data_IF_725410976790
#
_entry.id   IF_725410976790
#
_cell.length_a   1.000
_cell.length_b   1.000
_cell.length_c   1.000
_cell.angle_alpha   90.00
_cell.angle_beta   90.00
_cell.angle_gamma   90.00
#
_symmetry.space_group_name_H-M   'P 1'
#
loop_
_entity.id
_entity.type
_entity.pdbx_description
1 polymer ?
#
# COMPACT_ATOMS: atom_id res chain seq x y z
N UNK A 1 -6.97 -10.08 15.96
CA UNK A 1 -7.35 -11.69 16.49
C UNK A 1 -6.37 -12.03 15.39
N UNK A 2 -5.54 -13.21 15.53
CA UNK A 2 -4.94 -13.85 14.65
C UNK A 2 -5.51 -14.96 13.87
N UNK A 3 -5.74 -14.78 12.48
CA UNK A 3 -5.72 -15.83 11.29
C UNK A 3 -4.76 -16.76 11.59
N UNK A 4 -5.35 -18.54 10.68
CA UNK A 4 -4.70 -19.51 10.75
C UNK A 4 -3.27 -19.52 10.40
N UNK A 5 -2.81 -18.33 9.84
CA UNK A 5 -1.03 -18.29 9.54
C UNK A 5 -0.85 -17.28 10.09
N UNK A 6 -0.83 -17.22 11.64
CA UNK A 6 -0.65 -16.18 12.49
C UNK A 6 -0.89 -14.52 11.98
N UNK A 7 -1.96 -14.49 10.63
CA UNK A 7 -2.07 -12.91 10.00
C UNK A 7 -2.89 -12.51 11.09
N UNK A 8 -2.56 -11.06 10.88
CA UNK A 8 -3.08 -10.78 11.87
C UNK A 8 -4.32 -9.96 11.32
N UNK A 9 -5.72 -10.41 11.77
CA UNK A 9 -7.24 -9.55 11.23
C UNK A 9 -7.65 -8.75 12.39
N UNK A 10 -8.36 -7.77 11.99
CA UNK A 10 -9.21 -6.98 12.43
C UNK A 10 -10.61 -7.19 12.18
N UNK A 11 -11.39 -6.46 13.16
CA UNK A 11 -12.68 -6.61 12.96
C UNK A 11 -12.86 -5.59 13.71
N UNK A 12 -13.73 -4.61 12.70
CA UNK A 12 -14.82 -3.44 12.98
C UNK A 12 -16.04 -3.38 13.43
N UNK A 13 -16.59 -3.86 14.61
CA UNK A 13 -18.07 -3.97 14.20
C UNK A 13 -19.12 -2.92 14.18
N UNK A 14 -18.58 -1.83 14.18
CA UNK A 14 -19.71 -0.36 13.69
C UNK A 14 -20.08 -0.59 12.28
N UNK A 15 -19.45 -1.33 11.09
CA UNK A 15 -19.38 -1.12 10.10
C UNK A 15 -21.22 -1.55 9.44
N UNK A 16 -22.07 -0.72 8.70
CA UNK A 16 -23.12 -0.81 8.19
C UNK A 16 -23.34 -2.40 7.29
N UNK A 17 -22.67 -2.84 6.88
CA UNK A 17 -22.60 -3.95 6.19
C UNK A 17 -20.75 -4.73 6.27
N UNK A 18 -20.89 -6.29 6.40
CA UNK A 18 -19.81 -6.61 6.09
C UNK A 18 -18.63 -6.49 4.73
N UNK A 19 -18.13 -6.42 4.79
CA UNK A 19 -16.92 -5.80 3.79
C UNK A 19 -15.50 -5.97 4.16
N UNK A 20 -14.55 -6.29 3.23
CA UNK A 20 -12.66 -6.36 3.32
C UNK A 20 -12.49 -4.65 2.99
N UNK A 21 -12.13 -4.09 4.36
CA UNK A 21 -11.40 -3.07 4.25
C UNK A 21 -11.08 -2.69 5.42
N UNK A 22 -10.30 -1.85 6.03
CA UNK A 22 -9.09 -1.41 5.10
C UNK A 22 -8.22 -2.39 5.31
N UNK A 23 -7.44 -2.33 4.04
CA UNK A 23 -6.02 -3.39 4.17
C UNK A 23 -4.80 -2.55 4.64
N UNK A 24 -3.99 -2.86 5.54
CA UNK A 24 -2.64 -2.06 6.61
C UNK A 24 -1.66 -2.67 5.64
N UNK A 25 -0.77 -1.69 5.39
CA UNK A 25 0.64 -2.01 5.34
C UNK A 25 1.36 -1.18 6.42
N UNK A 26 2.54 -1.60 6.45
CA UNK A 26 3.87 -0.76 6.83
C UNK A 26 4.37 0.34 5.63
N UNK A 27 5.07 1.40 6.00
CA UNK A 27 5.97 1.80 5.15
C UNK A 27 7.10 2.61 5.06
N UNK A 28 8.14 3.19 4.65
CA UNK A 28 9.08 3.31 5.21
C UNK A 28 9.15 5.03 5.30
N UNK A 29 8.33 5.28 4.14
CA UNK A 29 7.75 7.11 4.35
C UNK A 29 6.35 6.89 4.21
N UNK A 30 5.53 6.80 5.08
CA UNK A 30 3.79 6.68 4.63
C UNK A 30 3.48 8.01 3.71
N UNK A 31 3.91 9.15 3.78
CA UNK A 31 3.85 10.64 2.76
C UNK A 31 4.32 10.58 2.01
N UNK A 32 5.38 9.93 1.65
CA UNK A 32 6.04 9.82 0.40
C UNK A 32 5.07 8.22 -0.72
N UNK A 33 4.61 7.46 0.12
CA UNK A 33 3.70 6.41 -0.16
C UNK A 33 2.84 7.26 -1.23
N UNK A 34 2.15 8.17 -0.04
CA UNK A 34 0.67 9.11 -0.61
C UNK A 34 1.24 9.26 -1.67
N UNK A 35 2.08 10.04 -2.17
CA UNK A 35 2.13 10.77 -3.61
C UNK A 35 3.23 9.84 -4.02
N UNK A 36 3.49 8.31 -4.07
CA UNK A 36 3.79 7.48 -5.24
C UNK A 36 3.01 7.37 -5.65
N UNK A 37 1.66 6.39 -5.01
CA UNK A 37 -0.10 6.02 -5.17
C UNK A 37 -0.82 6.98 -6.12
N UNK A 38 -0.56 8.04 -5.68
CA UNK A 38 -1.22 9.09 -6.39
C UNK A 38 -0.55 9.62 -7.56
N UNK A 39 0.35 9.71 -7.84
CA UNK A 39 0.95 10.34 -9.20
C UNK A 39 1.20 8.55 -9.92
N UNK A 40 1.65 7.68 -9.52
CA UNK A 40 1.70 6.74 -10.26
C UNK A 40 0.10 5.38 -10.74
N UNK A 41 -0.42 5.62 -9.29
CA UNK A 41 -1.93 4.89 -10.10
C UNK A 41 -3.29 5.43 -9.55
N UNK A 42 -3.21 7.18 -9.73
CA UNK A 42 -4.28 7.87 -10.03
C UNK A 42 -4.82 7.92 -8.36
N UNK A 43 -4.38 7.16 -7.36
CA UNK A 43 -5.49 6.40 -6.21
C UNK A 43 -5.92 8.44 -5.50
N UNK A 44 -7.14 8.10 -4.86
CA UNK A 44 -7.36 9.72 -4.50
C UNK A 44 -6.86 9.25 -3.03
N UNK A 45 -6.38 10.00 -2.00
CA UNK A 45 -6.27 9.77 -0.91
C UNK A 45 -7.78 9.85 0.14
N UNK A 46 -7.05 9.29 0.86
CA UNK A 46 -8.32 8.06 1.04
C UNK A 46 -9.42 9.50 3.00
N UNK A 47 -10.45 9.83 2.53
CA UNK A 47 -10.78 11.06 3.54
C UNK A 47 -10.45 10.59 5.18
N UNK A 48 -10.36 11.71 5.82
CA UNK A 48 -9.65 11.96 7.25
C UNK A 48 -8.23 11.38 7.56
N UNK A 49 -7.32 11.17 6.32
CA UNK A 49 -6.01 10.20 6.22
C UNK A 49 -5.30 11.61 5.61
N UNK A 50 -5.80 12.64 5.42
CA UNK A 50 -4.26 13.76 4.71
C UNK A 50 -3.64 14.01 6.04
N UNK A 51 -2.16 13.98 5.70
CA UNK A 51 -0.47 14.33 6.47
C UNK A 51 -1.47 15.77 6.94
N UNK A 52 -1.08 15.74 7.89
CA UNK A 52 -0.91 17.35 8.80
C UNK A 52 0.57 17.85 8.73
N UNK A 53 0.15 19.29 8.75
CA UNK A 53 1.70 19.69 8.07
C UNK A 53 2.64 19.88 9.13
N UNK A 54 2.43 19.17 11.05
CA UNK A 54 3.45 18.25 11.09
C UNK A 54 4.11 16.97 10.83
N UNK A 55 3.11 16.01 10.26
CA UNK A 55 3.50 14.77 9.41
C UNK A 55 4.11 14.79 8.22
N UNK A 56 4.13 16.29 7.66
CA UNK A 56 4.94 16.51 6.63
C UNK A 56 6.29 16.88 6.70
N UNK A 57 6.72 17.13 7.85
CA UNK A 57 8.01 17.44 8.34
C UNK A 57 8.81 16.24 9.61
N UNK A 58 8.25 14.85 9.71
CA UNK A 58 8.75 14.08 9.89
C UNK A 58 9.58 13.12 9.05
N UNK A 59 10.74 13.04 9.49
CA UNK A 59 11.58 12.36 8.37
C UNK A 59 12.41 11.03 9.50
N UNK A 60 12.44 10.08 8.86
CA UNK A 60 13.06 9.07 9.88
C UNK A 60 14.60 9.48 10.05
N UNK A 61 15.07 9.23 11.02
CA UNK A 61 16.27 9.35 11.49
C UNK A 61 17.34 8.31 10.63
N UNK A 62 18.40 8.61 11.34
CA UNK A 62 19.70 7.48 10.29
C UNK A 62 19.61 6.13 11.19
N UNK A 63 18.82 6.49 11.89
CA UNK A 63 19.32 4.72 13.05
C UNK A 63 17.48 4.43 12.92
N UNK A 64 17.24 5.12 11.86
CA UNK A 64 15.84 4.89 11.29
C UNK A 64 14.34 4.89 12.37
N UNK A 65 14.79 5.68 13.81
CA UNK A 65 13.60 6.21 14.74
C UNK A 65 12.77 7.02 13.66
N UNK A 66 11.63 7.51 14.32
CA UNK A 66 10.63 8.25 13.86
C UNK A 66 10.42 9.62 15.02
N UNK A 67 10.52 10.70 14.53
CA UNK A 67 11.19 11.96 15.79
C UNK A 67 9.59 11.92 16.50
N UNK A 68 8.46 11.59 16.24
CA UNK A 68 7.32 12.05 16.48
C UNK A 68 5.83 10.61 16.76
N UNK A 69 6.66 9.25 17.09
CA UNK A 69 6.09 8.48 17.15
C UNK A 69 5.35 8.69 18.38
N UNK A 70 3.87 8.60 17.55
CA UNK A 70 2.77 8.03 19.33
C UNK A 70 2.47 6.56 18.94
N UNK A 71 3.17 6.15 20.24
CA UNK A 71 3.01 3.86 19.98
C UNK A 71 1.89 3.74 21.29
N UNK A 72 0.91 4.84 21.38
CA UNK A 72 -0.52 4.23 21.98
C UNK A 72 -1.59 4.07 21.10
N UNK A 73 -1.83 2.86 21.03
CA UNK A 73 -2.86 2.15 20.20
C UNK A 73 -2.78 1.97 19.09
N UNK A 74 -3.52 1.07 17.91
CA UNK A 74 -3.15 1.06 16.96
C UNK A 74 -2.66 2.03 15.41
N UNK A 75 -2.95 3.73 16.16
CA UNK A 75 -2.13 4.29 15.16
C UNK A 75 -0.87 4.79 15.71
N UNK A 76 -0.07 4.71 14.41
CA UNK A 76 1.08 5.25 14.62
C UNK A 76 1.28 6.68 13.46
N UNK A 77 1.99 7.65 13.76
CA UNK A 77 2.06 8.75 12.97
C UNK A 77 3.45 8.73 12.42
N UNK A 78 4.09 9.15 11.48
CA UNK A 78 2.84 9.68 10.00
C UNK A 78 2.22 8.52 9.67
N UNK A 79 1.28 8.59 9.25
CA UNK A 79 -0.22 7.73 8.38
C UNK A 79 -0.48 8.53 7.34
N UNK A 80 -0.92 7.78 6.06
CA UNK A 80 -1.44 8.11 5.37
C UNK A 80 -2.06 6.96 4.72
N UNK A 81 -2.94 7.58 3.55
CA UNK A 81 -3.85 5.98 3.00
C UNK A 81 -4.50 6.90 1.89
N UNK A 82 -4.77 5.50 0.86
CA UNK A 82 -5.65 5.56 -0.35
C UNK A 82 -6.56 5.27 -0.46
N UNK A 83 -7.61 5.37 -1.28
CA UNK A 83 -9.20 4.60 -1.72
C UNK A 83 -8.64 3.87 -2.93
N UNK A 84 -9.53 2.71 -3.36
CA UNK A 84 -9.73 2.18 -4.45
C UNK A 84 -10.43 1.42 -4.70
N UNK A 85 -11.80 2.07 -5.10
CA UNK A 85 -13.12 1.73 -5.04
C UNK A 85 -13.60 2.13 -3.64
N UNK A 86 -14.28 1.05 -3.07
CA UNK A 86 -14.75 0.87 -1.58
C UNK A 86 -13.83 0.09 -0.48
N UNK A 87 -12.58 -0.06 -1.43
CA UNK A 87 -11.41 -0.26 -0.58
C UNK A 87 -10.25 0.05 -0.11
N UNK A 88 -9.75 0.69 1.32
CA UNK A 88 -8.87 1.33 1.55
C UNK A 88 -7.65 0.63 1.72
N UNK A 89 -6.23 1.55 1.54
CA UNK A 89 -5.13 1.08 1.64
C UNK A 89 -4.46 2.43 2.57
N UNK A 90 -4.23 1.69 3.85
CA UNK A 90 -3.82 2.54 4.80
C UNK A 90 -1.89 1.93 5.39
N UNK A 91 -1.49 2.82 5.56
CA UNK A 91 -0.09 2.43 5.67
C UNK A 91 0.58 3.53 7.26
N UNK A 92 1.34 2.52 7.81
CA UNK A 92 1.59 3.28 9.10
C UNK A 92 2.99 3.13 8.55
N UNK A 93 4.41 4.09 9.55
CA UNK A 93 5.53 4.12 9.57
C UNK A 93 6.14 2.41 9.96
N UNK A 94 7.24 2.29 9.48
CA UNK A 94 7.81 1.12 9.88
C UNK A 94 8.38 1.51 10.81
N UNK A 95 8.29 0.50 12.49
CA UNK A 95 9.16 0.91 13.34
C UNK A 95 9.99 -0.15 13.85
N UNK A 96 10.04 -1.11 13.02
CA UNK A 96 11.40 -1.96 12.51
C UNK A 96 12.32 -1.98 12.85
N UNK A 97 13.50 -2.45 12.83
CA UNK A 97 15.13 -2.20 13.08
C UNK A 97 15.34 -2.05 11.53
N UNK A 98 14.98 -2.95 11.30
CA UNK A 98 15.18 -3.36 9.57
C UNK A 98 14.21 -3.10 8.60
N UNK A 99 14.78 -2.44 7.35
CA UNK A 99 13.89 -2.25 6.22
C UNK A 99 12.74 -3.24 5.69
N UNK A 100 12.09 -2.54 5.18
CA UNK A 100 10.68 -3.32 4.71
C UNK A 100 11.60 -4.52 3.52
N UNK A 101 10.75 -5.34 3.18
CA UNK A 101 11.44 -5.78 2.37
C UNK A 101 10.60 -6.28 1.59
N UNK A 102 10.63 -7.07 -0.41
CA UNK A 102 9.42 -7.50 -0.82
C UNK A 102 8.39 -8.48 -0.04
N UNK A 103 7.14 -8.26 -0.49
CA UNK A 103 6.10 -8.81 -0.21
C UNK A 103 6.11 -10.49 -0.34
N UNK A 104 6.06 -10.21 -1.83
CA UNK A 104 6.28 -11.36 -2.56
C UNK A 104 7.23 -12.92 -1.90
N UNK A 105 6.08 -13.62 -1.98
CA UNK A 105 6.75 -14.89 -1.18
C UNK A 105 6.71 -15.05 0.44
N UNK A 106 5.47 -14.19 1.35
CA UNK A 106 5.22 -14.02 2.43
C UNK A 106 3.67 -13.98 1.93
N UNK A 107 3.67 -13.74 4.08
CA UNK A 107 1.60 -14.38 3.81
C UNK A 107 0.48 -13.64 2.99
N UNK A 108 1.18 -12.24 3.20
CA UNK A 108 0.82 -11.39 2.31
C UNK A 108 1.29 -10.96 1.19
N UNK A 109 1.54 -11.75 -0.29
CA UNK A 109 2.42 -12.24 -1.05
C UNK A 109 2.01 -10.25 -2.47
N UNK A 110 0.80 -10.39 -2.62
CA UNK A 110 0.49 -9.06 -3.44
C UNK A 110 -0.62 -8.30 -2.96
N UNK A 111 -1.30 -7.16 -3.60
CA UNK A 111 -2.19 -7.03 -3.74
C UNK A 111 -2.54 -6.60 -4.83
N UNK A 112 -3.63 -7.39 -5.29
CA UNK A 112 -4.24 -7.04 -6.98
C UNK A 112 -5.11 -5.71 -7.33
N UNK A 113 -5.13 -5.23 -8.09
CA UNK A 113 -5.53 -3.34 -8.67
C UNK A 113 -6.02 -4.02 -10.08
N UNK A 114 -7.74 -3.90 -10.08
CA UNK A 114 -8.31 -4.19 -11.52
C UNK A 114 -7.68 -2.82 -12.23
N UNK A 115 -7.49 -2.80 -13.70
CA UNK A 115 -7.75 -1.52 -14.86
C UNK A 115 -8.13 -1.93 -16.04
N UNK A 116 -8.15 -1.18 -16.87
CA UNK A 116 -9.10 -1.10 -17.88
C UNK A 116 -7.88 -1.32 -18.53
N UNK A 117 -7.11 -1.62 -19.97
CA UNK A 117 -6.21 -1.08 -20.83
C UNK A 117 -4.72 -1.54 -19.96
N UNK A 118 -4.40 -2.43 -19.93
CA UNK A 118 -3.24 -2.58 -19.21
C UNK A 118 -2.23 -2.20 -19.85
N UNK A 119 -2.36 -2.13 -21.37
CA UNK A 119 -0.71 -1.63 -21.85
C UNK A 119 -0.53 -0.15 -21.64
N UNK A 120 -1.94 0.24 -22.07
CA UNK A 120 -1.69 1.72 -21.65
C UNK A 120 -0.90 1.65 -19.70
N UNK A 121 -1.61 1.10 -19.18
CA UNK A 121 -0.95 1.23 -17.65
C UNK A 121 0.52 1.07 -17.50
N UNK A 122 1.35 0.12 -18.68
CA UNK A 122 2.63 -0.72 -18.79
C UNK A 122 3.51 0.24 -19.44
N UNK A 123 2.73 1.26 -20.64
CA UNK A 123 3.93 2.16 -21.12
C UNK A 123 3.67 3.20 -19.74
N UNK A 124 2.42 3.51 -19.10
CA UNK A 124 3.10 4.76 -18.19
C UNK A 124 3.68 4.45 -17.66
N UNK A 125 3.77 3.34 -16.61
CA UNK A 125 4.40 2.90 -15.68
C UNK A 125 5.91 3.35 -15.81
N UNK A 126 5.99 2.25 -16.59
CA UNK A 126 7.39 2.72 -17.58
C UNK A 126 8.09 3.47 -17.99
N UNK A 127 7.36 4.66 -18.33
CA UNK A 127 7.76 6.09 -18.65
C UNK A 127 8.08 7.12 -17.49
N UNK A 128 7.29 6.33 -16.37
CA UNK A 128 7.36 6.87 -15.25
C UNK A 128 8.51 6.25 -14.43
N UNK A 129 9.35 5.11 -14.53
CA UNK A 129 10.64 4.46 -13.98
C UNK A 129 9.82 3.65 -12.89
N UNK A 130 8.68 2.75 -12.54
CA UNK A 130 8.14 2.39 -12.03
C UNK A 130 8.61 0.87 -11.89
N UNK A 131 9.38 0.31 -10.84
CA UNK A 131 10.01 -1.00 -11.21
C UNK A 131 9.19 -1.85 -11.12
N UNK A 132 9.04 -2.95 -12.33
CA UNK A 132 8.24 -4.12 -12.57
C UNK A 132 9.37 -5.13 -12.12
N UNK A 133 8.17 -6.19 -10.96
CA UNK A 133 8.59 -7.41 -10.39
C UNK A 133 8.92 -8.99 -12.11
N UNK A 134 7.60 -8.49 -12.64
CA UNK A 134 7.49 -9.78 -13.48
C UNK A 134 6.60 -9.00 -14.83
N UNK A 135 7.02 -9.45 -16.12
CA UNK A 135 6.42 -8.72 -17.12
C UNK A 135 5.64 -8.94 -17.21
N UNK A 136 4.68 -9.05 -18.27
CA UNK A 136 2.89 -9.01 -18.13
C UNK A 136 3.18 -10.95 -18.68
N UNK A 137 2.46 -11.11 -17.87
CA UNK A 137 1.80 -13.08 -17.90
C UNK A 137 0.43 -13.25 -18.06
N UNK A 138 -0.10 -14.27 -18.42
CA UNK A 138 -1.42 -14.69 -19.00
C UNK A 138 -2.12 -15.02 -17.14
N UNK A 139 -3.28 -14.49 -16.61
CA UNK A 139 -3.69 -15.17 -15.63
C UNK A 139 -5.28 -15.41 -16.17
N UNK A 140 -5.40 -16.35 -15.80
CA UNK A 140 -6.59 -17.24 -16.17
C UNK A 140 -6.99 -16.92 -17.50
N UNK A 141 -8.01 -16.05 -18.18
CA UNK A 141 -8.67 -15.66 -19.31
C UNK A 141 -8.57 -14.48 -19.28
N UNK A 142 -7.40 -13.81 -18.71
CA UNK A 142 -7.08 -12.45 -18.70
C UNK A 142 -5.75 -12.45 -18.89
N UNK A 143 -4.73 -11.01 -18.08
CA UNK A 143 -3.46 -10.59 -18.30
C UNK A 143 -3.10 -9.65 -17.06
N UNK A 144 -2.38 -9.92 -16.54
CA UNK A 144 -1.56 -8.79 -15.20
C UNK A 144 -0.25 -8.89 -15.54
N UNK A 145 0.47 -8.05 -14.88
CA UNK A 145 1.70 -7.31 -14.29
C UNK A 145 1.96 -7.03 -13.13
N UNK A 146 3.39 -7.72 -12.61
CA UNK A 146 3.35 -7.13 -11.53
C UNK A 146 4.39 -6.00 -11.08
N UNK A 147 4.00 -4.99 -10.34
CA UNK A 147 4.95 -3.85 -10.21
C UNK A 147 5.61 -3.57 -8.58
N UNK A 148 6.55 -3.14 -7.79
CA UNK A 148 6.89 -2.68 -7.03
C UNK A 148 6.10 -1.34 -6.20
N UNK A 149 6.05 -1.46 -5.07
CA UNK A 149 5.56 0.07 -4.71
C UNK A 149 6.31 0.53 -3.55
N UNK A 150 6.84 1.39 -3.03
CA UNK A 150 7.40 2.23 -3.05
C UNK A 150 8.14 1.46 -1.35
N UNK A 151 7.28 1.13 -0.96
CA UNK A 151 8.19 0.17 0.12
C UNK A 151 8.14 -1.36 0.11
N UNK A 152 8.70 -1.43 -1.19
CA UNK A 152 8.76 -3.34 -1.86
C UNK A 152 7.59 -3.60 -1.43
N UNK A 153 6.65 -3.05 -1.22
CA UNK A 153 5.29 -4.00 -1.44
C UNK A 153 5.03 -4.41 -2.94
N UNK A 154 4.75 -6.02 -3.06
CA UNK A 154 4.07 -5.98 -4.51
C UNK A 154 2.21 -5.66 -4.88
N UNK A 155 2.42 -5.14 -5.94
CA UNK A 155 1.32 -4.95 -6.99
C UNK A 155 0.92 -5.40 -8.27
N UNK A 156 -0.18 -6.24 -8.12
CA UNK A 156 -0.38 -6.94 -9.46
C UNK A 156 -1.89 -5.72 -10.34
N UNK A 157 -1.43 -5.42 -11.56
CA UNK A 157 -2.70 -4.71 -11.97
C UNK A 157 -2.95 -5.77 -13.14
N UNK A 158 -4.34 -5.92 -12.83
CA UNK A 158 -5.24 -7.18 -13.18
C UNK A 158 -5.97 -6.21 -14.59
N UNK A 159 -5.85 -6.75 -15.64
CA UNK A 159 -6.58 -6.71 -16.88
C UNK A 159 -8.17 -6.63 -16.61
N UNK A 160 -9.29 -6.03 -16.30
CA UNK A 160 -10.87 -6.64 -16.59
C UNK A 160 -11.21 -5.61 -17.81
N UNK A 161 -12.31 -6.66 -18.11
CA UNK A 161 -13.21 -6.05 -19.28
C UNK A 161 -14.51 -5.17 -18.70
#
# INVERSE_FOLDING_TARGET
MRGPDPAHVEYAGTQPAERFNPVHLDQEDPIGALHWYQKHLNAPMRPGYAPTAADGNLTRGPDRTWPALNREGMFRTPRAGVEFGDVSMMWYANQGEQPLVSSRGQLQDHIALSVSDLDAWIDKLRGEGVKFLEEPYPLGDTRAVMIEGPSCEALELVEVN
#
